data_IF_235887224467
#
_entry.id   IF_235887224467
#
_cell.length_a   1.000
_cell.length_b   1.000
_cell.length_c   1.000
_cell.angle_alpha   90.00
_cell.angle_beta   90.00
_cell.angle_gamma   90.00
#
_symmetry.space_group_name_H-M   'P 1'
#
loop_
_entity.id
_entity.type
_entity.pdbx_description
1 polymer ?
#
# COMPACT_ATOMS: atom_id res chain seq x y z
N UNK A 1 -71.43 -76.45 18.01
CA UNK A 1 -71.50 -77.63 16.78
C UNK A 1 -71.05 -76.98 16.12
N UNK A 2 -69.50 -77.90 15.32
CA UNK A 2 -69.76 -78.10 13.81
C UNK A 2 -69.06 -76.22 13.26
N UNK A 3 -68.01 -76.75 12.43
CA UNK A 3 -66.53 -77.46 11.69
C UNK A 3 -65.99 -76.08 10.83
N UNK A 4 -64.62 -76.09 11.36
CA UNK A 4 -63.31 -76.14 10.39
C UNK A 4 -63.80 -75.54 8.94
N UNK A 5 -62.50 -74.62 8.38
CA UNK A 5 -62.43 -74.69 7.77
C UNK A 5 -60.99 -74.15 7.06
N UNK A 6 -60.14 -74.67 7.13
CA UNK A 6 -58.60 -74.54 6.84
C UNK A 6 -58.35 -73.72 5.69
N UNK A 7 -57.64 -72.34 5.46
CA UNK A 7 -57.06 -72.20 4.00
C UNK A 7 -55.69 -71.36 4.35
N UNK A 8 -55.04 -72.50 3.26
CA UNK A 8 -53.60 -72.18 3.45
C UNK A 8 -53.24 -71.24 2.74
N UNK A 9 -52.35 -70.26 3.61
CA UNK A 9 -51.59 -68.60 2.67
C UNK A 9 -50.44 -69.10 2.22
N UNK A 10 -50.37 -69.20 1.34
CA UNK A 10 -48.77 -68.85 0.40
C UNK A 10 -48.33 -67.83 0.59
N UNK A 11 -46.80 -68.25 1.21
CA UNK A 11 -46.14 -67.16 1.46
C UNK A 11 -45.41 -67.18 0.50
N UNK A 12 -45.56 -65.74 -0.57
CA UNK A 12 -45.07 -65.25 -1.68
C UNK A 12 -43.45 -64.40 -1.13
N UNK A 13 -42.35 -64.99 -1.21
CA UNK A 13 -40.61 -64.43 -0.92
C UNK A 13 -40.59 -63.19 -1.80
N UNK A 14 -41.25 -61.76 -1.51
CA UNK A 14 -40.48 -60.99 -2.19
C UNK A 14 -38.62 -60.84 -2.24
N UNK A 15 -38.18 -60.90 -2.93
CA UNK A 15 -36.50 -60.61 -3.43
C UNK A 15 -36.31 -59.41 -3.53
N UNK A 16 -36.29 -58.64 -2.77
CA UNK A 16 -35.44 -56.81 -2.50
C UNK A 16 -34.17 -57.06 -3.50
N UNK A 17 -34.01 -56.73 -4.59
CA UNK A 17 -33.33 -56.22 -5.27
C UNK A 17 -32.74 -54.89 -4.23
N UNK A 18 -31.65 -54.68 -3.98
CA UNK A 18 -31.28 -53.37 -3.67
C UNK A 18 -30.09 -52.80 -4.74
N UNK A 19 -30.51 -52.07 -5.68
CA UNK A 19 -29.72 -51.41 -6.56
C UNK A 19 -29.19 -50.47 -5.66
N UNK A 20 -27.45 -50.30 -5.62
CA UNK A 20 -26.92 -49.34 -5.01
C UNK A 20 -26.52 -48.75 -6.13
N UNK A 21 -26.37 -47.64 -6.44
CA UNK A 21 -26.38 -46.71 -7.37
C UNK A 21 -25.01 -45.64 -6.36
N UNK A 22 -24.21 -46.11 -7.03
CA UNK A 22 -22.70 -45.71 -6.59
C UNK A 22 -22.44 -44.35 -7.59
N UNK A 23 -22.88 -42.95 -6.93
CA UNK A 23 -22.99 -41.97 -7.43
C UNK A 23 -21.50 -41.50 -7.42
N UNK A 24 -20.38 -41.79 -7.79
CA UNK A 24 -19.23 -40.86 -8.12
C UNK A 24 -19.36 -39.14 -8.35
N UNK A 25 -18.96 -38.61 -7.48
CA UNK A 25 -19.17 -36.94 -7.44
C UNK A 25 -17.60 -36.82 -7.82
N UNK A 26 -17.23 -37.01 -9.24
CA UNK A 26 -16.30 -35.96 -10.02
C UNK A 26 -16.84 -34.74 -9.35
N UNK A 27 -15.75 -34.25 -8.18
CA UNK A 27 -15.37 -32.79 -7.93
C UNK A 27 -14.46 -32.75 -9.46
N UNK A 28 -15.33 -31.50 -10.18
CA UNK A 28 -14.41 -31.15 -11.19
C UNK A 28 -13.73 -29.54 -10.71
N UNK A 29 -12.51 -29.54 -9.55
CA UNK A 29 -11.87 -28.43 -9.05
C UNK A 29 -11.83 -27.83 -10.37
N UNK A 30 -12.60 -26.77 -10.73
CA UNK A 30 -12.50 -25.86 -11.67
C UNK A 30 -11.47 -24.78 -10.69
N UNK A 31 -9.64 -24.67 -11.19
CA UNK A 31 -8.72 -24.23 -11.21
C UNK A 31 -9.26 -22.76 -11.67
N UNK A 32 -10.11 -21.53 -11.18
CA UNK A 32 -9.80 -20.54 -11.62
C UNK A 32 -8.53 -19.85 -11.86
N UNK A 33 -7.99 -20.19 -13.30
CA UNK A 33 -6.59 -19.63 -14.08
C UNK A 33 -7.16 -18.04 -13.77
N UNK A 34 -6.65 -17.78 -12.54
CA UNK A 34 -6.29 -15.94 -12.14
C UNK A 34 -5.33 -15.61 -13.43
N UNK A 35 -6.24 -15.28 -14.20
CA UNK A 35 -4.98 -14.18 -15.03
C UNK A 35 -4.67 -13.19 -14.40
N UNK A 36 -3.23 -13.01 -14.54
CA UNK A 36 -2.60 -12.03 -13.68
C UNK A 36 -2.49 -11.11 -14.89
N UNK A 37 -3.53 -10.23 -14.41
CA UNK A 37 -3.93 -8.54 -14.83
C UNK A 37 -2.18 -8.02 -14.95
N UNK A 38 -1.32 -8.05 -16.09
CA UNK A 38 -0.21 -7.57 -15.89
C UNK A 38 -0.74 -5.81 -16.44
N UNK A 39 0.13 -4.95 -15.75
CA UNK A 39 0.09 -3.76 -16.57
C UNK A 39 0.96 -3.84 -17.02
N UNK A 40 0.79 -2.54 -18.11
CA UNK A 40 1.41 -2.51 -18.80
C UNK A 40 2.00 -0.53 -18.60
N UNK A 41 3.15 -0.33 -18.63
CA UNK A 41 3.70 1.48 -18.01
C UNK A 41 4.44 1.83 -19.28
N UNK A 42 4.12 2.96 -19.86
CA UNK A 42 4.49 3.68 -20.65
C UNK A 42 6.40 4.48 -20.51
N UNK A 43 6.65 4.60 -21.37
CA UNK A 43 7.88 5.45 -20.55
C UNK A 43 7.87 6.41 -19.78
N UNK A 44 7.99 7.37 -18.81
CA UNK A 44 7.52 7.84 -17.97
C UNK A 44 8.56 9.53 -18.04
N UNK A 45 7.59 10.29 -18.08
CA UNK A 45 8.11 11.34 -17.78
C UNK A 45 9.11 12.30 -16.66
N UNK A 46 9.31 12.73 -16.97
CA UNK A 46 11.18 13.00 -15.98
C UNK A 46 10.71 14.37 -15.52
N UNK A 47 11.16 14.39 -15.00
CA UNK A 47 11.04 16.56 -14.13
C UNK A 47 12.46 16.47 -13.74
N UNK A 48 13.12 17.50 -13.68
CA UNK A 48 14.91 17.34 -13.21
C UNK A 48 14.37 18.07 -11.83
N UNK A 49 13.55 17.71 -10.71
CA UNK A 49 13.61 18.02 -9.67
C UNK A 49 14.09 17.12 -8.98
N UNK A 50 15.29 17.73 -8.03
CA UNK A 50 16.27 16.59 -7.24
C UNK A 50 14.94 16.40 -6.22
N UNK A 51 15.09 15.16 -5.30
CA UNK A 51 14.28 14.31 -4.45
C UNK A 51 15.21 13.25 -4.33
N UNK A 52 14.84 12.78 -2.44
CA UNK A 52 16.37 11.37 -1.92
C UNK A 52 14.71 10.62 -0.93
N UNK A 53 13.42 10.79 -0.95
CA UNK A 53 12.83 10.21 -0.04
C UNK A 53 11.41 9.69 -0.63
N UNK A 54 10.50 10.78 -1.47
CA UNK A 54 9.46 9.89 -1.96
C UNK A 54 8.48 11.31 -2.28
N UNK A 55 7.72 11.09 -2.88
CA UNK A 55 6.44 11.95 -3.89
C UNK A 55 5.05 12.24 -3.36
N UNK A 56 4.66 13.04 -2.98
CA UNK A 56 2.80 13.07 -3.22
C UNK A 56 2.14 13.90 -4.44
N UNK A 57 0.97 13.99 -4.81
CA UNK A 57 0.65 14.30 -5.73
C UNK A 57 -1.13 14.51 -5.61
N UNK A 58 -1.44 16.35 -5.98
CA UNK A 58 -2.86 16.78 -6.11
C UNK A 58 -3.20 17.21 -7.51
N UNK A 59 -4.33 17.51 -7.80
CA UNK A 59 -5.34 18.09 -8.93
C UNK A 59 -4.14 18.80 -9.80
N UNK A 60 -3.41 19.59 -9.11
CA UNK A 60 -2.29 20.92 -10.35
C UNK A 60 -0.59 19.98 -9.88
N UNK A 61 -0.47 19.75 -8.98
CA UNK A 61 1.03 20.49 -8.18
C UNK A 61 1.66 18.89 -7.76
N UNK A 62 2.80 18.03 -7.83
CA UNK A 62 3.50 17.27 -7.51
C UNK A 62 4.27 18.00 -6.33
N UNK A 63 4.68 17.11 -5.67
CA UNK A 63 5.54 17.63 -4.19
C UNK A 63 6.74 16.89 -3.91
N UNK A 64 7.35 16.98 -4.25
CA UNK A 64 9.36 16.51 -4.08
C UNK A 64 9.83 15.93 -2.83
N UNK A 65 9.73 15.23 -1.84
CA UNK A 65 9.61 15.09 -0.32
C UNK A 65 11.05 14.54 -0.62
N UNK A 66 12.04 15.15 0.73
CA UNK A 66 13.49 15.18 0.48
C UNK A 66 13.54 14.79 2.18
N UNK A 67 14.50 14.45 2.43
CA UNK A 67 14.91 14.32 4.19
C UNK A 67 14.11 15.65 4.84
N UNK A 68 14.14 16.78 4.77
CA UNK A 68 14.22 17.59 5.17
C UNK A 68 13.65 19.32 4.32
N UNK A 69 13.28 19.15 3.24
CA UNK A 69 12.55 19.56 2.25
C UNK A 69 11.40 18.89 1.31
N UNK A 70 10.71 19.78 1.18
CA UNK A 70 9.44 20.02 -0.09
C UNK A 70 9.37 20.69 -0.89
N UNK A 71 9.53 20.52 -2.19
CA UNK A 71 9.28 21.38 -2.97
C UNK A 71 8.22 20.90 -3.81
N UNK A 72 7.14 21.99 -3.81
CA UNK A 72 5.73 21.73 -4.60
C UNK A 72 6.11 22.61 -6.05
N UNK A 73 5.69 21.46 -7.11
CA UNK A 73 6.11 21.76 -8.28
C UNK A 73 4.73 21.80 -9.31
N UNK A 74 4.37 22.23 -10.15
CA UNK A 74 3.64 22.30 -11.13
C UNK A 74 2.92 20.84 -11.84
N UNK A 75 2.85 20.23 -11.97
CA UNK A 75 2.37 18.89 -12.69
C UNK A 75 2.81 19.18 -14.33
N UNK A 76 2.23 20.14 -15.01
CA UNK A 76 2.32 20.26 -16.44
C UNK A 76 3.96 20.69 -16.89
N UNK A 77 4.43 21.22 -15.91
CA UNK A 77 5.98 22.59 -16.27
C UNK A 77 7.06 21.77 -15.62
N UNK A 78 6.66 21.34 -14.11
CA UNK A 78 7.64 20.95 -13.47
C UNK A 78 8.31 22.03 -13.04
N UNK A 79 7.95 23.45 -12.85
CA UNK A 79 8.36 24.47 -12.20
C UNK A 79 8.14 24.73 -10.50
N UNK A 80 9.47 24.66 -9.57
CA UNK A 80 8.78 24.84 -8.63
C UNK A 80 8.31 26.19 -8.15
N UNK A 81 7.11 26.33 -7.74
CA UNK A 81 5.66 27.31 -7.28
C UNK A 81 6.25 27.69 -5.52
N UNK A 82 6.87 26.63 -4.52
CA UNK A 82 6.73 26.63 -3.50
C UNK A 82 7.85 25.73 -2.73
N UNK A 83 8.74 26.14 -1.90
CA UNK A 83 9.38 25.08 -1.29
C UNK A 83 9.49 25.30 0.40
N UNK A 84 8.98 24.54 1.28
CA UNK A 84 9.27 24.56 2.58
C UNK A 84 10.52 23.49 3.17
N UNK A 85 11.59 24.30 3.91
CA UNK A 85 12.71 23.51 4.36
C UNK A 85 12.69 23.73 5.76
N UNK A 86 13.70 22.55 6.50
CA UNK A 86 13.49 22.73 8.16
C UNK A 86 14.18 23.92 8.01
N UNK A 87 14.32 24.69 8.97
CA UNK A 87 14.95 25.65 9.53
C UNK A 87 15.56 25.33 10.71
N UNK A 88 16.99 24.17 10.76
CA UNK A 88 17.10 24.06 11.84
C UNK A 88 18.03 25.11 13.31
N UNK A 89 17.95 26.38 12.81
CA UNK A 89 18.07 27.23 13.57
C UNK A 89 16.48 27.34 14.96
N UNK A 90 15.97 26.76 14.29
CA UNK A 90 14.74 26.77 15.24
C UNK A 90 14.22 25.40 16.05
N UNK A 91 14.37 25.52 17.19
CA UNK A 91 14.53 24.09 18.09
C UNK A 91 13.07 23.44 17.71
N UNK A 92 11.79 24.55 17.71
CA UNK A 92 10.81 23.56 17.13
C UNK A 92 11.25 22.60 15.54
N UNK A 93 12.13 23.03 14.72
CA UNK A 93 12.14 22.41 13.55
C UNK A 93 13.12 21.01 13.46
N UNK A 94 14.21 21.37 14.90
CA UNK A 94 15.18 20.28 14.86
C UNK A 94 15.21 18.61 14.70
N UNK A 95 13.72 18.26 15.09
CA UNK A 95 13.25 17.32 14.93
C UNK A 95 13.11 16.30 13.41
N UNK A 96 13.14 17.42 12.48
CA UNK A 96 12.65 16.94 10.91
C UNK A 96 14.12 16.56 10.91
N UNK A 97 14.45 15.31 10.48
CA UNK A 97 15.62 14.34 10.19
C UNK A 97 15.48 13.84 8.83
N UNK A 98 14.24 13.05 8.79
CA UNK A 98 14.05 12.47 7.88
C UNK A 98 12.17 11.83 7.36
N UNK A 99 11.89 12.86 6.86
CA UNK A 99 10.65 13.09 5.49
C UNK A 99 10.71 11.96 5.13
N UNK A 100 9.46 11.68 4.52
CA UNK A 100 9.69 10.22 3.67
C UNK A 100 8.36 10.45 2.28
N UNK A 101 7.54 9.64 2.49
CA UNK A 101 6.28 10.00 1.42
C UNK A 101 5.39 10.40 2.16
N UNK A 102 4.40 10.75 1.40
CA UNK A 102 3.06 11.53 2.13
C UNK A 102 1.82 11.47 1.05
N UNK A 103 0.41 11.85 1.37
CA UNK A 103 -0.32 12.17 0.82
C UNK A 103 -1.19 13.16 0.72
N UNK A 104 -2.06 13.47 -0.38
CA UNK A 104 -2.37 15.18 -0.28
C UNK A 104 -4.03 14.92 0.07
N UNK A 105 -4.82 15.14 0.76
CA UNK A 105 -6.36 15.39 1.16
C UNK A 105 -6.87 16.97 1.22
N UNK A 106 -7.52 16.77 0.36
CA UNK A 106 -8.13 18.49 0.47
C UNK A 106 -6.97 19.40 0.23
N UNK A 107 -6.83 20.53 0.92
CA UNK A 107 -5.58 21.00 0.77
C UNK A 107 -4.40 21.38 2.17
N UNK A 108 -4.46 19.58 2.58
CA UNK A 108 -3.15 19.15 3.03
C UNK A 108 -2.60 18.11 2.83
N UNK A 109 -0.86 18.25 2.97
CA UNK A 109 -0.54 17.70 2.55
C UNK A 109 0.27 16.61 4.10
N UNK A 110 -0.16 15.33 3.96
CA UNK A 110 0.21 14.67 5.18
C UNK A 110 1.36 13.72 5.09
N UNK A 111 2.74 14.11 5.51
CA UNK A 111 4.33 13.51 5.29
C UNK A 111 4.64 12.63 6.61
N UNK A 112 5.06 11.45 5.87
CA UNK A 112 5.63 10.49 7.13
C UNK A 112 6.90 11.13 7.68
N UNK A 113 6.94 10.83 8.64
CA UNK A 113 8.55 11.21 9.32
C UNK A 113 9.10 10.11 10.34
N UNK A 114 10.43 10.34 10.08
CA UNK A 114 10.89 9.52 11.19
C UNK A 114 12.57 10.24 11.91
N UNK A 115 12.96 9.78 12.55
CA UNK A 115 14.03 10.12 12.97
C UNK A 115 15.51 9.64 12.84
N UNK A 116 14.76 8.30 11.98
CA UNK A 116 16.38 7.81 11.56
C UNK A 116 17.28 8.22 10.86
N UNK A 117 18.26 7.99 10.78
CA UNK A 117 18.82 6.60 11.63
C UNK A 117 19.53 7.19 13.19
N UNK A 118 18.52 7.92 13.93
CA UNK A 118 18.61 8.51 14.96
C UNK A 118 18.20 7.85 16.25
N UNK A 119 19.08 7.61 17.06
CA UNK A 119 17.89 6.79 18.29
C UNK A 119 17.60 8.01 19.30
N UNK A 120 16.20 7.20 19.88
CA UNK A 120 15.05 7.01 19.49
C UNK A 120 14.86 7.04 18.18
N UNK A 121 14.10 5.61 17.51
CA UNK A 121 14.23 6.48 16.31
C UNK A 121 12.36 6.75 16.12
N UNK A 122 11.84 8.15 17.24
CA UNK A 122 10.57 8.33 17.00
C UNK A 122 9.78 8.74 15.53
N UNK A 123 8.80 8.15 15.38
CA UNK A 123 8.01 8.45 14.26
C UNK A 123 6.94 9.17 14.39
N UNK A 124 6.20 10.41 13.47
CA UNK A 124 5.42 11.54 13.31
C UNK A 124 4.67 11.89 12.10
N UNK A 125 3.75 11.90 11.76
CA UNK A 125 2.73 12.49 10.90
C UNK A 125 2.85 13.75 10.94
N UNK A 126 3.45 14.39 9.82
CA UNK A 126 3.73 15.86 9.26
C UNK A 126 2.94 16.68 8.60
N UNK A 127 1.99 17.66 9.14
CA UNK A 127 0.88 18.39 8.60
C UNK A 127 1.44 19.46 7.95
N UNK A 128 1.18 19.72 6.32
CA UNK A 128 1.32 20.91 5.93
C UNK A 128 0.29 21.20 5.56
N UNK A 129 0.03 22.43 5.39
CA UNK A 129 -1.29 23.45 4.62
C UNK A 129 -0.41 24.02 3.17
N UNK A 130 -1.93 23.40 2.45
CA UNK A 130 -1.53 23.85 1.11
C UNK A 130 -2.38 25.14 0.19
N UNK A 131 -1.42 26.24 -0.11
CA UNK A 131 -2.23 27.00 -1.05
C UNK A 131 -2.01 27.10 -2.86
N UNK A 132 -2.21 27.84 -3.32
CA UNK A 132 -1.73 28.05 -4.51
C UNK A 132 -0.30 28.29 -4.52
N UNK A 133 0.28 28.83 -3.76
CA UNK A 133 1.61 29.88 -4.14
C UNK A 133 2.49 28.98 -2.70
N UNK A 134 1.79 28.74 -2.05
CA UNK A 134 2.25 27.93 -0.40
C UNK A 134 2.38 27.16 0.20
N UNK A 135 3.57 26.47 1.13
CA UNK A 135 3.39 25.02 1.41
C UNK A 135 4.02 25.48 2.82
N UNK A 136 3.07 25.26 3.79
CA UNK A 136 3.49 25.34 5.55
C UNK A 136 3.18 24.78 6.58
N UNK A 137 4.65 24.49 6.86
CA UNK A 137 3.85 23.10 8.09
C UNK A 137 3.28 23.76 9.50
N UNK A 138 2.20 23.10 9.68
CA UNK A 138 1.09 23.71 10.32
C UNK A 138 1.01 22.33 11.46
N UNK A 139 1.52 21.33 11.74
CA UNK A 139 1.31 20.42 12.82
C UNK A 139 2.63 19.55 13.05
N UNK A 140 2.74 18.66 13.61
CA UNK A 140 3.40 17.41 14.03
C UNK A 140 2.47 16.98 14.84
N UNK A 141 1.97 15.45 14.84
CA UNK A 141 1.35 14.42 15.38
C UNK A 141 2.46 13.33 15.66
N UNK A 142 2.73 13.15 17.12
CA UNK A 142 4.07 11.89 17.54
C UNK A 142 2.93 10.69 17.23
N UNK A 143 3.54 9.50 16.70
CA UNK A 143 3.33 8.26 16.58
C UNK A 143 3.49 7.52 17.53
N UNK A 144 2.75 6.34 17.75
CA UNK A 144 3.31 5.56 19.25
C UNK A 144 5.07 5.23 18.81
N UNK A 145 5.70 4.89 19.99
CA UNK A 145 7.22 4.38 19.62
C UNK A 145 7.10 3.07 19.96
N UNK A 146 8.42 2.26 19.01
CA UNK A 146 8.33 1.24 18.85
C UNK A 146 7.96 0.23 17.50
N UNK A 147 7.22 1.07 16.87
CA UNK A 147 6.64 0.35 15.61
C UNK A 147 8.11 0.48 14.53
N UNK A 148 9.43 1.92 14.73
CA UNK A 148 10.13 1.73 13.57
C UNK A 148 9.96 3.05 12.97
N UNK A 149 10.61 3.22 11.65
CA UNK A 149 10.25 4.56 10.94
C UNK A 149 9.02 4.30 10.40
N UNK A 150 8.72 5.31 10.06
CA UNK A 150 7.67 6.16 9.43
C UNK A 150 7.74 6.27 8.22
N UNK A 151 7.61 5.05 7.29
CA UNK A 151 8.35 5.39 5.87
C UNK A 151 7.20 6.06 4.45
N UNK A 152 5.78 5.76 5.16
CA UNK A 152 4.92 5.89 3.98
C UNK A 152 3.48 6.19 5.11
N UNK A 153 2.30 7.25 4.40
CA UNK A 153 1.07 7.24 4.96
C UNK A 153 0.38 7.56 3.55
N UNK A 154 -0.68 6.76 3.29
CA UNK A 154 -1.91 6.78 2.41
C UNK A 154 -3.11 6.80 3.05
N UNK A 155 -4.80 7.05 2.38
CA UNK A 155 -5.67 7.32 2.86
C UNK A 155 -6.57 6.44 1.42
N UNK A 156 -7.37 5.20 1.68
CA UNK A 156 -7.86 4.31 1.59
C UNK A 156 -9.17 4.84 1.33
N UNK A 157 -10.07 4.48 -0.13
CA UNK A 157 -11.38 4.82 -0.67
C UNK A 157 -12.18 5.10 0.47
N UNK A 158 -12.19 3.61 1.54
CA UNK A 158 -13.12 3.78 3.08
C UNK A 158 -13.17 5.05 3.98
N UNK A 159 -12.06 5.81 3.60
CA UNK A 159 -11.64 6.75 5.03
C UNK A 159 -10.81 6.80 5.56
N UNK A 160 -10.25 4.93 5.63
CA UNK A 160 -9.37 4.69 6.61
C UNK A 160 -7.53 5.41 6.23
N UNK A 161 -6.92 5.16 7.41
CA UNK A 161 -5.63 5.64 6.42
C UNK A 161 -4.67 4.50 6.62
N UNK A 162 -3.53 4.44 6.51
CA UNK A 162 -2.88 3.19 6.34
C UNK A 162 -0.98 3.54 5.99
N UNK A 163 -0.22 3.10 6.98
CA UNK A 163 1.10 4.51 7.46
C UNK A 163 2.08 2.44 7.03
N UNK A 164 3.33 2.75 6.93
CA UNK A 164 4.52 1.27 6.95
C UNK A 164 5.16 2.04 8.60
N UNK A 165 5.57 0.87 9.27
CA UNK A 165 6.35 1.28 9.72
C UNK A 165 7.94 0.20 9.36
N UNK A 166 9.23 1.03 9.27
CA UNK A 166 9.96 0.21 8.62
C UNK A 166 11.01 -0.55 9.72
N UNK A 167 11.77 -1.40 9.68
CA UNK A 167 12.28 -1.85 10.21
C UNK A 167 13.41 -2.67 9.38
N UNK A 168 14.70 -1.90 9.87
CA UNK A 168 16.27 -3.05 8.61
C UNK A 168 16.65 -3.61 9.32
N UNK A 169 17.43 -3.97 8.50
CA UNK A 169 18.46 -5.01 8.98
C UNK A 169 18.10 -6.56 8.53
N UNK A 170 18.75 -7.27 7.59
CA UNK A 170 18.70 -8.84 6.76
C UNK A 170 17.56 -10.09 7.77
N UNK A 171 17.66 -9.37 8.86
CA UNK A 171 16.98 -10.84 10.12
C UNK A 171 15.68 -9.82 10.66
N UNK A 172 15.74 -8.70 10.61
CA UNK A 172 14.75 -8.03 11.56
C UNK A 172 13.73 -7.25 10.76
N UNK A 173 13.95 -7.00 9.85
CA UNK A 173 13.31 -6.03 8.10
C UNK A 173 11.27 -7.22 8.37
N UNK A 174 11.56 -8.27 8.35
CA UNK A 174 10.64 -9.03 8.65
C UNK A 174 9.73 -8.32 9.98
N UNK A 175 10.16 -7.31 11.45
CA UNK A 175 9.20 -7.32 11.95
C UNK A 175 8.62 -5.61 11.43
N UNK A 176 8.77 -5.01 9.83
CA UNK A 176 8.39 -4.23 9.27
C UNK A 176 6.90 -4.37 9.08
N UNK A 177 5.80 -3.07 9.58
CA UNK A 177 4.20 -3.68 9.76
C UNK A 177 3.62 -2.67 9.09
N UNK A 178 2.52 -3.21 8.38
CA UNK A 178 1.92 -1.81 8.03
C UNK A 178 0.42 -2.03 9.22
N UNK A 179 0.06 -0.75 9.25
CA UNK A 179 -0.85 -0.57 10.31
C UNK A 179 -1.92 0.19 10.06
N UNK A 180 -2.97 0.13 9.85
CA UNK A 180 -4.32 1.21 9.88
C UNK A 180 -5.02 1.87 10.89
N UNK A 181 -5.07 2.96 10.52
CA UNK A 181 -5.71 3.90 11.41
C UNK A 181 -6.92 4.73 11.14
N UNK A 182 -7.62 4.62 12.40
CA UNK A 182 -8.74 5.96 11.95
C UNK A 182 -8.24 7.40 12.60
N UNK A 183 -8.65 8.26 11.97
CA UNK A 183 -8.10 9.83 11.95
C UNK A 183 -9.66 10.74 12.42
N UNK A 184 -9.32 10.94 13.77
CA UNK A 184 -10.95 11.34 14.13
C UNK A 184 -9.73 12.72 15.07
N UNK A 185 -10.56 13.87 15.67
CA UNK A 185 -9.98 14.99 16.20
C UNK A 185 -9.01 15.20 16.22
N UNK A 186 -8.33 14.99 15.21
CA UNK A 186 -6.71 15.53 15.32
C UNK A 186 -5.99 14.41 15.63
N UNK A 187 -5.96 12.82 15.86
CA UNK A 187 -5.20 12.47 16.57
C UNK A 187 -5.65 10.94 15.85
N UNK A 188 -4.32 10.03 15.75
CA UNK A 188 -4.65 9.06 14.62
C UNK A 188 -4.43 8.05 16.21
N UNK A 189 -5.86 6.62 15.82
CA UNK A 189 -6.11 5.63 16.61
C UNK A 189 -5.58 4.43 15.90
N UNK A 190 -5.03 3.93 16.16
CA UNK A 190 -4.71 2.32 15.73
C UNK A 190 -6.06 1.29 15.49
N UNK A 191 -6.57 0.79 14.29
CA UNK A 191 -7.23 -0.20 14.13
C UNK A 191 -7.13 -2.00 13.98
N UNK A 192 -5.92 -1.44 13.41
CA UNK A 192 -5.54 -3.30 12.86
C UNK A 192 -3.84 -3.10 12.58
N UNK A 193 -3.15 -4.24 12.97
CA UNK A 193 -1.76 -4.54 12.54
C UNK A 193 -1.36 -5.70 11.52
N UNK A 194 -0.99 -5.04 10.42
CA UNK A 194 -0.20 -6.37 9.63
C UNK A 194 1.15 -6.77 9.27
N UNK A 195 0.88 -7.77 8.79
CA UNK A 195 3.00 -8.23 8.68
C UNK A 195 2.83 -8.48 7.15
N UNK A 196 4.06 -8.29 6.77
CA UNK A 196 3.69 -7.97 5.44
C UNK A 196 4.63 -9.84 5.31
N UNK A 197 4.08 -10.54 3.80
CA UNK A 197 4.19 -11.59 3.43
C UNK A 197 5.29 -11.77 2.81
N UNK A 198 6.04 -12.98 3.62
CA UNK A 198 7.72 -13.47 3.38
C UNK A 198 8.29 -13.06 2.72
N UNK A 199 7.50 -13.87 0.98
CA UNK A 199 7.82 -13.45 -0.25
C UNK A 199 7.98 -11.83 -0.63
N UNK A 200 7.47 -11.26 -0.11
CA UNK A 200 7.69 -9.66 -0.30
C UNK A 200 9.05 -8.98 0.69
N UNK A 201 8.63 -9.62 2.21
CA UNK A 201 10.27 -9.37 2.74
C UNK A 201 11.05 -9.63 2.21
N UNK A 202 11.00 -10.99 1.78
CA UNK A 202 12.49 -11.60 1.20
C UNK A 202 12.89 -10.28 -0.09
N UNK A 203 12.38 -10.28 -0.77
CA UNK A 203 12.59 -9.04 -1.76
C UNK A 203 13.45 -7.46 -1.18
N UNK A 204 13.25 -7.64 0.08
CA UNK A 204 13.77 -6.15 0.57
C UNK A 204 15.22 -6.17 1.00
N UNK A 205 15.83 -7.55 0.95
CA UNK A 205 17.53 -7.67 1.33
C UNK A 205 17.68 -7.08 2.77
N UNK A 206 18.23 -6.40 3.21
CA UNK A 206 18.79 -5.81 4.42
C UNK A 206 17.96 -4.08 4.56
N UNK A 207 17.46 -3.58 3.53
CA UNK A 207 16.25 -2.90 3.98
C UNK A 207 14.97 -3.14 3.92
N UNK A 208 14.01 -2.27 3.73
CA UNK A 208 12.65 -2.42 4.31
C UNK A 208 11.49 -1.91 3.17
N UNK A 209 10.15 -2.05 3.59
CA UNK A 209 8.95 -1.02 2.55
C UNK A 209 9.68 0.57 2.62
N UNK A 210 9.85 0.65 1.62
CA UNK A 210 10.44 2.12 1.38
C UNK A 210 9.35 3.57 1.13
N UNK A 211 7.82 2.61 0.38
CA UNK A 211 6.75 3.54 -0.13
C UNK A 211 5.46 2.32 -0.32
N UNK A 212 4.57 3.26 -0.16
CA UNK A 212 3.11 2.41 -0.50
C UNK A 212 1.75 3.63 -1.01
N UNK A 213 0.73 3.30 -1.95
CA UNK A 213 0.16 3.97 -2.44
C UNK A 213 -1.36 2.95 -2.35
N UNK A 214 -2.17 3.63 -2.38
CA UNK A 214 -3.81 2.39 -2.51
C UNK A 214 -3.82 3.37 -4.61
N UNK A 215 -4.23 1.79 -4.80
CA UNK A 215 -3.88 1.97 -6.20
C UNK A 215 -5.91 1.83 -7.19
N UNK A 216 -5.78 2.46 -8.04
CA UNK A 216 -7.50 3.31 -8.72
C UNK A 216 -8.01 1.55 -8.48
N UNK A 217 -7.32 0.27 -8.58
CA UNK A 217 -7.93 -0.98 -8.28
C UNK A 217 -8.27 -1.12 -7.59
N UNK A 218 -7.75 -0.53 -6.14
CA UNK A 218 -8.19 -1.05 -4.77
C UNK A 218 -7.20 -1.47 -4.37
N UNK A 219 -6.10 -2.23 -4.97
CA UNK A 219 -4.76 -2.64 -4.53
C UNK A 219 -4.07 -1.92 -3.74
N UNK A 220 -3.14 -2.45 -2.61
CA UNK A 220 -1.94 -1.84 -2.29
C UNK A 220 -0.70 -1.88 -3.02
N UNK A 221 -0.11 -0.90 -3.76
CA UNK A 221 1.32 -0.69 -4.33
C UNK A 221 2.26 -0.18 -3.07
N UNK A 222 3.62 -1.45 -2.90
CA UNK A 222 4.39 -1.05 -2.22
C UNK A 222 5.76 -1.00 -2.77
N UNK A 223 7.31 -0.25 -1.95
CA UNK A 223 8.19 -0.65 -2.82
C UNK A 223 8.73 -1.16 -1.73
N UNK A 224 10.39 -1.51 -2.47
CA UNK A 224 11.29 -1.74 -1.45
C UNK A 224 12.03 -0.65 -1.17
N UNK A 225 13.48 -0.51 -1.37
CA UNK A 225 14.90 0.41 -1.83
C UNK A 225 15.37 0.15 -2.95
N UNK A 226 15.70 -1.18 -2.88
CA UNK A 226 17.18 -1.01 -4.04
C UNK A 226 16.62 -1.37 -5.38
N UNK A 227 15.54 -1.82 -5.67
CA UNK A 227 14.52 -2.28 -6.79
C UNK A 227 13.68 -1.41 -7.75
N UNK A 228 13.86 -1.56 -8.95
CA UNK A 228 13.08 -0.59 -9.61
C UNK A 228 11.80 -1.99 -9.88
N UNK A 229 10.84 -1.97 -8.70
CA UNK A 229 9.49 -3.06 -8.32
C UNK A 229 9.01 -2.24 -7.68
N UNK A 230 7.40 -2.64 -7.95
CA UNK A 230 6.32 -2.69 -6.46
C UNK A 230 5.93 -4.26 -6.63
N UNK A 231 5.36 -4.32 -5.18
CA UNK A 231 4.59 -5.07 -4.64
C UNK A 231 3.65 -5.00 -4.61
N UNK A 232 2.30 -5.89 -5.13
CA UNK A 232 0.95 -5.54 -5.62
C UNK A 232 0.67 -6.49 -4.20
N UNK A 233 -0.22 -5.80 -3.30
CA UNK A 233 -1.05 -6.56 -1.64
C UNK A 233 -2.22 -6.32 -2.15
N UNK A 234 -3.18 -7.19 -1.37
CA UNK A 234 -4.72 -7.14 -1.20
C UNK A 234 -4.62 -7.69 0.22
N UNK A 235 -5.83 -6.77 0.53
CA UNK A 235 -6.44 -7.50 1.79
C UNK A 235 -7.29 -8.81 1.58
N UNK A 236 -6.90 -9.79 2.03
CA UNK A 236 -7.60 -11.24 1.64
C UNK A 236 -8.99 -11.24 2.69
N UNK A 237 -9.72 -12.35 2.65
CA UNK A 237 -11.16 -12.79 3.00
C UNK A 237 -11.07 -12.85 4.84
N UNK A 238 -9.88 -13.53 5.27
CA UNK A 238 -9.56 -13.52 6.50
C UNK A 238 -8.75 -11.85 7.64
N UNK A 239 -8.68 -11.22 6.38
CA UNK A 239 -8.06 -9.69 6.63
C UNK A 239 -6.86 -9.65 6.75
N UNK A 240 -5.91 -10.38 6.21
CA UNK A 240 -4.32 -10.49 6.26
C UNK A 240 -3.96 -9.91 5.25
N UNK A 241 -2.75 -9.68 5.01
CA UNK A 241 -2.25 -8.95 3.59
C UNK A 241 -1.46 -9.96 2.97
N UNK A 242 -2.47 -10.14 1.80
CA UNK A 242 -1.98 -11.36 0.27
C UNK A 242 -1.17 -10.73 -0.64
N UNK A 243 0.23 -11.58 -0.89
CA UNK A 243 0.94 -11.02 -2.01
C UNK A 243 0.51 -11.21 -3.26
N UNK A 244 -0.07 -10.73 -4.28
CA UNK A 244 -0.43 -10.93 -5.62
C UNK A 244 0.80 -11.06 -6.60
N UNK A 245 1.49 -9.61 -7.02
CA UNK A 245 2.52 -10.04 -7.80
C UNK A 245 3.81 -9.14 -7.70
N UNK A 246 4.59 -8.89 -8.35
CA UNK A 246 5.58 -7.96 -8.18
C UNK A 246 5.63 -7.27 -10.08
N UNK A 247 4.76 -5.87 -9.75
CA UNK A 247 4.90 -4.62 -10.86
C UNK A 247 6.83 -4.79 -11.53
N UNK A 248 6.58 -4.94 -12.62
CA UNK A 248 8.15 -3.86 -13.19
C UNK A 248 8.53 -3.59 -13.88
N UNK A 249 9.52 -2.53 -14.43
CA UNK A 249 9.80 -1.81 -15.53
C UNK A 249 8.74 -0.43 -15.05
N UNK A 250 8.15 0.04 -14.24
CA UNK A 250 7.43 1.13 -13.84
C UNK A 250 8.04 2.54 -13.87
N UNK A 251 9.26 2.12 -14.60
CA UNK A 251 9.82 3.96 -14.28
C UNK A 251 11.06 4.82 -12.89
N UNK A 252 10.18 3.77 -12.01
CA UNK A 252 10.75 4.77 -10.61
C UNK A 252 11.92 3.38 -9.80
N UNK A 253 12.16 3.68 -9.27
CA UNK A 253 13.30 2.77 -8.14
C UNK A 253 13.33 3.48 -6.94
N UNK A 254 12.53 2.18 -6.26
CA UNK A 254 12.70 2.19 -5.00
C UNK A 254 11.64 3.62 -4.12
N UNK A 255 11.53 3.62 -3.01
CA UNK A 255 11.25 4.97 -2.40
C UNK A 255 9.82 5.09 -2.21
N UNK A 256 9.47 6.35 -1.87
CA UNK A 256 8.14 6.23 -1.70
C UNK A 256 7.42 6.96 -3.07
N UNK A 257 6.24 6.31 -3.33
CA UNK A 257 5.19 6.56 -4.62
C UNK A 257 4.31 6.85 -4.29
N UNK A 258 3.05 7.42 -5.11
CA UNK A 258 1.99 8.35 -4.99
C UNK A 258 0.97 8.33 -6.03
N UNK A 259 -0.46 7.28 -6.03
CA UNK A 259 -1.03 7.16 -7.67
C UNK A 259 -1.63 8.55 -7.32
N UNK A 260 -1.65 9.44 -8.92
CA UNK A 260 -2.70 10.73 -8.68
C UNK A 260 -4.15 10.05 -9.10
N UNK A 261 -4.54 10.36 -7.70
CA UNK A 261 -5.95 10.34 -7.71
C UNK A 261 -6.96 11.54 -8.75
N UNK A 262 -6.50 11.97 -8.67
CA UNK A 262 -6.74 13.44 -9.96
C UNK A 262 -6.76 13.51 -11.55
N UNK A 263 -6.08 12.65 -12.17
CA UNK A 263 -5.56 12.16 -13.02
C UNK A 263 -6.51 11.35 -13.94
N UNK A 264 -7.40 11.46 -15.44
CA UNK A 264 -8.21 10.83 -15.79
C UNK A 264 -7.89 9.26 -16.17
N UNK A 265 -6.16 9.32 -16.44
CA UNK A 265 -5.71 8.06 -16.67
C UNK A 265 -4.55 7.72 -15.52
N UNK A 266 -4.63 6.57 -15.31
CA UNK A 266 -4.07 6.00 -14.39
C UNK A 266 -2.42 6.45 -13.89
N UNK A 267 -1.88 6.95 -13.46
CA UNK A 267 -0.75 7.78 -13.04
C UNK A 267 0.11 7.50 -11.94
N UNK A 268 1.20 6.55 -11.58
CA UNK A 268 2.01 6.51 -11.21
C UNK A 268 3.33 7.37 -10.55
N UNK A 269 3.39 8.12 -9.78
CA UNK A 269 4.69 8.87 -9.59
C UNK A 269 5.47 8.61 -8.57
N UNK A 270 6.61 8.60 -8.52
CA UNK A 270 7.89 7.85 -7.94
C UNK A 270 9.10 8.86 -8.42
N UNK A 271 10.50 8.31 -8.12
CA UNK A 271 11.35 8.38 -8.04
C UNK A 271 12.14 7.69 -9.29
N UNK A 272 13.15 8.33 -9.90
CA UNK A 272 13.69 7.02 -10.80
C UNK A 272 15.21 7.64 -10.38
N UNK A 273 16.80 6.78 -10.43
CA UNK A 273 17.45 6.10 -9.71
C UNK A 273 18.39 7.18 -9.47
N UNK A 274 18.46 7.78 -10.56
CA UNK A 274 19.18 9.35 -10.04
C UNK A 274 18.83 10.39 -9.71
N UNK A 275 17.52 10.55 -8.75
CA UNK A 275 16.82 10.96 -8.26
C UNK A 275 16.57 12.37 -8.03
N UNK A 276 15.65 12.07 -9.65
CA UNK A 276 14.26 12.72 -9.94
C UNK A 276 12.97 12.25 -10.18
N UNK A 277 11.80 13.15 -10.01
CA UNK A 277 10.74 12.60 -9.90
C UNK A 277 10.50 12.48 -11.54
N UNK A 278 9.33 11.31 -11.47
CA UNK A 278 8.83 10.67 -12.33
C UNK A 278 7.33 10.46 -12.49
N UNK A 279 6.38 10.37 -13.85
CA UNK A 279 5.38 9.70 -13.67
C UNK A 279 5.15 8.81 -14.79
N UNK A 280 4.95 7.79 -14.74
CA UNK A 280 4.34 6.62 -15.70
C UNK A 280 2.50 6.67 -16.00
N UNK A 281 2.35 6.73 -17.18
CA UNK A 281 1.12 6.70 -17.35
C UNK A 281 0.69 5.13 -17.23
N UNK A 282 -0.09 4.08 -16.70
CA UNK A 282 -0.61 3.02 -16.55
C UNK A 282 -1.50 2.83 -17.73
N UNK A 283 -1.28 1.99 -18.82
CA UNK A 283 -2.08 1.45 -19.26
C UNK A 283 -3.01 0.25 -18.72
N UNK A 284 -4.51 0.32 -18.48
CA UNK A 284 -4.46 -1.32 -18.88
C UNK A 284 -4.65 -2.31 -19.74
N UNK A 285 -4.14 -3.35 -19.14
CA UNK A 285 -3.94 -4.65 -20.30
C UNK A 285 -5.86 -5.02 -20.32
N UNK A 286 -5.95 -4.88 -22.03
CA UNK A 286 -7.08 -5.11 -22.44
C UNK A 286 -7.66 -6.74 -22.30
#
# INVERSE_FOLDING_TARGET
MNKQGAGKVLRSRAVTVQLVLLSMLFCVEVEAETTEQTHTYNQPKIFPIKVTQGVAVDGGFFYAISNTRIDKCDKQTGEVVATWAADKRLAAQEHFKHLNSGVVIGNKLYAAHSRFPIAPNDSSVEIFELTSDSLKHMRTIPMPAGHGSLTWIDRHKDGSWWMSYAVYGKTKNKQTKLIKYRYEDGQFSELKTYSFPNEVVAKWGSMSCSGGSWGPDGLLYTTGHDHAEAYVLDIDAEGGLKYLRTEKDMGFYGQGIAWDRFAKAAVLWGIVKNKKVCATRVAAIK
#
